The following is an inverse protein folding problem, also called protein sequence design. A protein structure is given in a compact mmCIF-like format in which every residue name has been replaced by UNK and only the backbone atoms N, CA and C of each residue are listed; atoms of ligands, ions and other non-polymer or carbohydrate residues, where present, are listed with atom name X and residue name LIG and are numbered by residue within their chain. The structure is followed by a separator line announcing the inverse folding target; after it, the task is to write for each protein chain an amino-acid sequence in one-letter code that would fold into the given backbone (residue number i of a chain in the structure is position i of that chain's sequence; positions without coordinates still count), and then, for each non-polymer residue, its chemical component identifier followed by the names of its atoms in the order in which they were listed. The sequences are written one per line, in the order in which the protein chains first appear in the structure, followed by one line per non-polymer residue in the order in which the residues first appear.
data_IF_480103741950
#
_entry.id   IF_480103741950
#
_cell.length_a   1.000
_cell.length_b   1.000
_cell.length_c   1.000
_cell.angle_alpha   90.00
_cell.angle_beta   90.00
_cell.angle_gamma   90.00
#
_symmetry.space_group_name_H-M   'P 1'
#
loop_
_entity.id
_entity.type
_entity.pdbx_description
1 polymer ?
#
# COMPACT_ATOMS: atom_id res chain seq x y z
N UNK A 1 0.67 1.18 8.74
CA UNK A 1 0.89 0.10 7.95
C UNK A 1 1.97 -0.29 7.11
N UNK A 2 2.23 0.60 6.35
CA UNK A 2 3.36 0.86 5.31
C UNK A 2 4.93 0.53 5.67
N UNK A 3 4.81 1.24 7.29
CA UNK A 3 5.73 1.61 7.79
C UNK A 3 6.64 0.08 8.60
N UNK A 4 5.37 -0.83 8.72
CA UNK A 4 5.50 -2.09 9.43
C UNK A 4 5.82 -3.31 9.03
N UNK A 5 6.33 -3.24 8.13
CA UNK A 5 7.03 -4.22 6.84
C UNK A 5 7.95 -4.01 5.66
N UNK A 6 8.82 -3.96 5.77
CA UNK A 6 10.05 -4.33 4.68
C UNK A 6 9.95 -3.90 3.46
N UNK A 7 9.26 -5.07 3.04
CA UNK A 7 8.33 -5.60 1.89
C UNK A 7 7.48 -4.68 1.15
N UNK A 8 6.80 -3.49 1.80
CA UNK A 8 5.56 -2.65 1.40
C UNK A 8 6.55 -1.18 0.61
N UNK A 9 7.55 -0.61 1.32
CA UNK A 9 8.49 0.49 0.23
C UNK A 9 8.94 -0.19 -0.45
N UNK A 10 8.82 -1.64 -0.61
CA UNK A 10 9.79 -2.33 -2.08
C UNK A 10 8.74 -2.74 -3.03
N UNK A 11 7.51 -3.09 -2.58
CA UNK A 11 6.91 -3.98 -3.46
C UNK A 11 6.16 -2.89 -4.09
N UNK A 12 5.10 -1.90 -3.08
CA UNK A 12 4.57 -0.31 -3.44
C UNK A 12 4.54 1.00 -2.71
N UNK A 13 6.28 1.36 -3.55
CA UNK A 13 6.97 2.67 -3.03
C UNK A 13 5.85 3.49 -3.14
N UNK A 14 4.68 4.05 -3.84
CA UNK A 14 3.93 4.97 -3.84
C UNK A 14 3.17 5.52 -3.01
N UNK A 15 2.79 3.94 -2.46
CA UNK A 15 1.80 3.64 -1.21
C UNK A 15 0.84 3.28 -0.99
N UNK A 16 -0.43 3.56 -0.90
CA UNK A 16 -1.65 2.45 -1.33
C UNK A 16 -2.93 4.54 -1.42
N UNK A 17 -3.62 4.53 -2.38
CA UNK A 17 -4.31 5.07 -3.09
C UNK A 17 -5.76 4.31 -1.96
N UNK A 18 -6.96 5.88 -1.60
CA UNK A 18 -8.43 5.03 -0.64
C UNK A 18 -8.89 5.57 -2.07
N UNK A 19 -9.79 4.94 -2.12
CA UNK A 19 -10.97 5.27 -2.64
C UNK A 19 -12.32 5.43 -1.36
N UNK A 20 -12.99 7.14 -1.46
CA UNK A 20 -13.89 6.77 -0.60
C UNK A 20 -15.37 5.90 -0.80
N UNK A 21 -15.84 5.58 0.45
CA UNK A 21 -16.88 4.70 0.16
C UNK A 21 -18.21 4.99 -1.38
N UNK A 22 -18.38 4.91 -1.98
CA UNK A 22 -19.19 4.84 -3.17
C UNK A 22 -20.03 3.70 -3.38
N UNK A 23 -21.11 4.00 -4.60
CA UNK A 23 -21.61 2.56 -4.79
C UNK A 23 -20.91 1.64 -5.64
N UNK A 24 -20.72 0.29 -6.07
CA UNK A 24 -19.90 -0.38 -6.34
C UNK A 24 -20.37 -0.48 -7.40
N UNK A 25 -19.57 -0.82 -8.79
CA UNK A 25 -20.26 -0.76 -10.01
C UNK A 25 -21.07 0.01 -11.25
N UNK A 26 -20.83 1.25 -10.35
CA UNK A 26 -21.35 2.79 -11.45
C UNK A 26 -19.74 3.47 -11.49
N UNK A 27 -20.01 4.19 -12.61
CA UNK A 27 -19.34 4.86 -13.64
C UNK A 27 -17.95 6.09 -12.30
N UNK A 28 -18.90 6.69 -11.58
CA UNK A 28 -18.00 7.31 -10.55
C UNK A 28 -17.25 6.35 -9.89
N UNK A 29 -17.32 5.25 -9.30
CA UNK A 29 -16.23 4.32 -8.60
C UNK A 29 -15.44 4.14 -9.88
N UNK A 30 -15.45 3.78 -10.87
CA UNK A 30 -14.99 3.35 -11.83
C UNK A 30 -13.56 4.35 -12.39
N UNK A 31 -14.11 5.65 -12.85
CA UNK A 31 -13.24 6.39 -12.47
C UNK A 31 -12.35 7.10 -11.44
N UNK A 32 -12.96 7.16 -10.14
CA UNK A 32 -12.23 7.66 -9.10
C UNK A 32 -11.09 6.76 -8.75
N UNK A 33 -11.23 5.23 -9.15
CA UNK A 33 -10.05 4.22 -9.20
C UNK A 33 -9.35 4.21 -10.40
N UNK A 34 -9.45 5.07 -11.44
CA UNK A 34 -8.70 4.96 -12.42
C UNK A 34 -8.06 6.23 -12.50
N UNK A 35 -8.27 7.17 -11.83
CA UNK A 35 -7.44 8.19 -11.32
C UNK A 35 -6.50 8.05 -10.21
N UNK A 36 -6.80 7.19 -9.62
CA UNK A 36 -5.91 6.54 -8.38
C UNK A 36 -4.74 5.89 -9.09
N UNK A 37 -5.21 5.05 -10.16
CA UNK A 37 -4.29 4.14 -10.89
C UNK A 37 -2.94 4.50 -11.42
N UNK A 38 -3.23 6.09 -11.55
CA UNK A 38 -1.80 6.68 -12.29
C UNK A 38 -1.14 7.16 -11.37
N UNK A 39 -1.09 7.10 -9.98
CA UNK A 39 -0.10 6.98 -9.17
C UNK A 39 0.44 5.80 -8.17
N UNK A 40 -0.73 5.05 -7.93
CA UNK A 40 -0.62 3.67 -6.93
C UNK A 40 -1.03 2.33 -7.75
N UNK A 41 -0.93 1.55 -7.67
CA UNK A 41 -0.34 -0.23 -7.78
C UNK A 41 -1.87 -0.70 -6.86
N UNK A 42 -1.74 0.04 -5.81
CA UNK A 42 -3.26 -0.61 -5.22
C UNK A 42 -3.96 0.71 -4.65
N UNK A 43 -5.00 0.29 -4.75
CA UNK A 43 -5.79 1.38 -4.28
C UNK A 43 -7.25 0.38 -3.05
N UNK A 44 -7.31 1.25 -1.90
CA UNK A 44 -8.61 -0.21 -1.38
C UNK A 44 -9.78 0.80 -1.49
N UNK A 45 -10.81 0.65 -2.12
CA UNK A 45 -12.50 0.69 -1.58
C UNK A 45 -12.97 0.44 -0.28
N UNK A 46 -12.61 1.96 0.45
CA UNK A 46 -13.42 2.01 1.43
C UNK A 46 -14.84 0.98 1.49
N UNK A 47 -14.41 0.05 2.71
CA UNK A 47 -15.66 -1.08 3.57
C UNK A 47 -15.88 -1.87 2.62
N UNK A 48 -15.01 -2.22 1.08
CA UNK A 48 -15.19 -3.12 0.48
C UNK A 48 -14.13 -4.04 0.14
N UNK A 49 -12.65 -3.60 -0.64
CA UNK A 49 -11.78 -4.74 -0.58
C UNK A 49 -10.58 -3.51 -1.47
N UNK A 50 -9.78 -4.56 -2.10
CA UNK A 50 -8.74 -3.62 -2.75
C UNK A 50 -8.60 -3.70 -4.06
N UNK A 51 -8.33 -3.19 -4.71
CA UNK A 51 -8.18 -3.43 -6.41
C UNK A 51 -6.65 -2.92 -6.56
N UNK A 52 -5.71 -3.75 -7.19
CA UNK A 52 -4.53 -4.09 -7.62
C UNK A 52 -3.77 -4.21 -9.39
N UNK A 53 -3.09 -3.54 -9.27
CA UNK A 53 -2.46 -3.65 -11.03
C UNK A 53 -1.27 -4.22 -10.69
N UNK A 54 -1.03 -5.22 -11.79
CA UNK A 54 0.63 -5.27 -12.06
C UNK A 54 0.90 -6.03 -13.43
N UNK A 55 2.08 -6.22 -13.62
CA UNK A 55 2.53 -6.65 -14.97
C UNK A 55 2.03 -8.28 -15.46
N UNK A 56 1.98 -8.99 -14.58
CA UNK A 56 1.64 -10.81 -14.36
C UNK A 56 0.65 -10.83 -12.99
N UNK A 57 -0.32 -12.06 -13.20
CA UNK A 57 -0.76 -12.25 -12.15
C UNK A 57 -0.09 -13.07 -10.60
N UNK A 58 1.23 -13.31 -10.85
CA UNK A 58 1.88 -13.89 -9.58
C UNK A 58 2.26 -12.91 -9.27
N UNK A 59 2.70 -11.24 -9.95
CA UNK A 59 3.41 -10.42 -9.01
C UNK A 59 2.29 -9.82 -8.98
N UNK A 60 0.95 -9.75 -9.26
CA UNK A 60 -0.25 -8.93 -8.47
C UNK A 60 -0.79 -9.51 -7.69
N UNK A 61 -0.71 -11.00 -7.67
CA UNK A 61 -1.28 -11.72 -6.33
C UNK A 61 -0.22 -11.33 -5.50
N UNK A 62 1.02 -11.38 -5.41
CA UNK A 62 2.66 -11.33 -4.31
C UNK A 62 1.90 -9.64 -3.98
N UNK A 63 1.72 -8.97 -4.21
CA UNK A 63 1.20 -7.65 -4.13
C UNK A 63 0.23 -7.29 -3.02
N UNK A 64 -0.61 -8.21 -3.35
CA UNK A 64 -1.93 -8.18 -2.57
C UNK A 64 -1.61 -9.09 -1.23
N UNK A 65 -0.92 -10.14 -1.57
CA UNK A 65 -0.78 -11.15 0.04
C UNK A 65 -0.01 -10.06 0.61
N UNK A 66 1.06 -9.14 0.11
CA UNK A 66 2.01 -7.97 0.75
C UNK A 66 1.09 -6.95 1.75
N UNK A 67 0.37 -6.71 0.76
CA UNK A 67 -1.14 -5.38 1.85
C UNK A 67 -1.51 -6.23 2.63
N UNK A 68 -2.52 -7.61 2.71
CA UNK A 68 -2.91 -8.25 3.44
C UNK A 68 -2.36 -8.39 4.82
N UNK A 69 -0.84 -8.50 4.90
CA UNK A 69 0.13 -9.42 5.54
C UNK A 69 0.31 -7.68 6.55
N UNK A 70 0.43 -7.10 5.80
CA UNK A 70 1.07 -5.97 6.31
C UNK A 70 -0.11 -4.99 7.10
N UNK A 71 -1.30 -5.39 6.39
CA UNK A 71 -2.47 -4.98 7.36
C UNK A 71 -2.86 -5.87 8.20
N UNK A 72 -2.56 -7.03 8.67
CA UNK A 72 -2.88 -8.34 9.47
C UNK A 72 -1.64 -7.07 10.66
N UNK A 73 -0.82 -7.24 10.67
CA UNK A 73 0.35 -7.06 11.40
C UNK A 73 -0.05 -5.91 12.42
N UNK A 74 -0.53 -4.43 11.37
CA UNK A 74 -1.12 -3.44 11.55
C UNK A 74 -1.80 -4.10 12.94
N UNK A 75 -2.91 -4.53 12.44
CA UNK A 75 -4.24 -4.90 13.69
C UNK A 75 -3.74 -5.47 14.35
N UNK A 76 -3.06 -6.39 14.72
CA UNK A 76 -2.18 -7.32 15.82
C UNK A 76 -1.55 -6.26 16.87
N UNK A 77 -0.37 -5.31 16.05
CA UNK A 77 0.36 -4.67 17.01
C UNK A 77 -0.62 -3.51 17.59
N UNK A 78 -1.88 -2.67 16.86
CA UNK A 78 -2.42 -2.12 17.63
C UNK A 78 -3.30 -2.81 18.42
N UNK A 79 -4.10 -4.45 18.47
CA UNK A 79 -4.68 -4.88 19.39
C UNK A 79 -3.97 -5.08 20.89
N UNK A 80 -2.47 -5.22 20.51
CA UNK A 80 -1.34 -5.26 21.69
C UNK A 80 -0.78 -3.89 22.27
N UNK A 81 -1.64 -2.68 22.32
CA UNK A 81 -1.38 -1.61 22.74
C UNK A 81 -0.54 -0.81 22.02
N UNK A 82 -0.82 -0.81 20.60
CA UNK A 82 -0.17 0.20 20.14
C UNK A 82 0.65 0.15 19.28
N UNK A 83 1.65 0.96 18.45
CA UNK A 83 2.59 0.84 17.82
C UNK A 83 4.10 1.29 18.60
N UNK A 84 4.97 0.76 19.09
CA UNK A 84 6.28 1.11 19.30
C UNK A 84 7.27 1.56 19.02
N UNK A 85 7.29 0.72 17.45
CA UNK A 85 8.26 1.14 16.93
C UNK A 85 8.22 0.94 15.42
N UNK A 86 8.60 1.91 14.56
CA UNK A 86 8.33 1.36 13.23
C UNK A 86 9.85 1.38 12.37
N UNK A 87 9.86 1.17 10.74
CA UNK A 87 10.67 1.54 10.00
C UNK A 87 11.17 3.21 10.22
N UNK A 88 12.77 3.63 10.06
CA UNK A 88 12.76 4.83 10.09
C UNK A 88 12.95 5.22 9.04
N UNK A 89 13.01 6.83 9.01
CA UNK A 89 13.26 7.07 6.93
C UNK A 89 14.31 7.35 6.83
N UNK A 90 15.12 7.30 7.37
CA UNK A 90 16.18 6.61 6.97
C UNK A 90 16.82 5.07 6.53
N UNK A 91 15.82 4.46 7.11
CA UNK A 91 15.92 2.96 7.08
C UNK A 91 15.15 2.83 5.54
N UNK A 92 14.28 3.53 5.48
CA UNK A 92 13.71 3.77 3.86
C UNK A 92 14.63 4.36 3.09
N UNK A 93 15.42 5.67 3.38
CA UNK A 93 16.69 6.01 2.24
C UNK A 93 17.92 4.88 2.07
N UNK A 94 17.82 3.75 2.90
CA UNK A 94 18.96 3.13 2.69
C UNK A 94 18.70 1.33 1.94
N UNK A 95 17.03 1.61 1.73
CA UNK A 95 16.26 0.54 1.04
C UNK A 95 16.47 1.02 -0.41
N UNK A 96 16.19 2.09 -0.39
CA UNK A 96 15.64 2.55 -2.51
C UNK A 96 17.73 2.17 -3.05
N UNK A 97 18.46 2.07 -2.51
CA UNK A 97 19.22 1.96 -3.70
C UNK A 97 19.60 0.42 -3.98
N UNK A 98 19.62 -0.84 -2.56
CA UNK A 98 19.73 -2.04 -3.34
C UNK A 98 18.88 -2.47 -3.91
N UNK A 99 17.71 -2.09 -4.03
CA UNK A 99 15.63 -2.38 -4.39
C UNK A 99 15.66 -1.74 -5.76
N UNK A 100 16.22 -0.60 -6.28
CA UNK A 100 16.15 0.19 -7.43
C UNK A 100 14.63 0.70 -6.69
N UNK A 101 14.18 0.98 -5.70
CA UNK A 101 12.96 1.78 -5.69
C UNK A 101 13.26 3.16 -5.85
N UNK A 102 11.75 4.25 -5.76
CA UNK A 102 12.17 5.17 -5.13
C UNK A 102 11.08 5.01 -4.10
N UNK A 103 10.70 5.47 -3.34
CA UNK A 103 10.03 6.01 -2.37
C UNK A 103 9.16 7.53 -2.34
N UNK A 104 7.85 7.41 -1.71
CA UNK A 104 7.38 8.46 -2.34
C UNK A 104 7.85 9.31 -1.01
N UNK A 105 8.00 10.42 -1.69
CA UNK A 105 8.81 11.63 -0.61
C UNK A 105 7.74 12.32 0.41
N UNK A 106 6.22 11.91 0.36
CA UNK A 106 5.16 12.16 1.16
C UNK A 106 5.08 11.61 2.61
N UNK A 107 6.32 10.23 2.28
CA UNK A 107 6.04 9.29 3.53
C UNK A 107 7.67 9.51 4.34
N UNK A 108 8.47 10.11 3.78
CA UNK A 108 9.44 10.62 4.55
C UNK A 108 9.52 12.25 4.60
N UNK A 109 10.30 12.53 6.14
CA UNK A 109 10.51 13.80 7.08
C UNK A 109 11.67 14.29 6.53
#
# INVERSE_FOLDING_TARGET
MWEMMTECPIIFPAGIGVVPWMVPGGEEIALATSKLMETYDVAIWAHHGIFVTGETFDSTWGLIDTVDKSADILVKVLSMGGIKQTITDDDFRALQKPYHVTVNPEFLD
#
